data_IF_927512150334
#
_entry.id   IF_927512150334
#
_cell.length_a   1.000
_cell.length_b   1.000
_cell.length_c   1.000
_cell.angle_alpha   90.00
_cell.angle_beta   90.00
_cell.angle_gamma   90.00
#
_symmetry.space_group_name_H-M   'P 1'
#
loop_
_entity.id
_entity.type
_entity.pdbx_description
1 polymer ?
#
# COMPACT_ATOMS: atom_id res chain seq x y z
N UNK A 1 -6.28 12.57 -21.44
CA UNK A 1 -8.10 11.59 -21.28
C UNK A 1 -7.35 10.81 -21.41
N UNK A 2 -7.83 9.53 -21.12
CA UNK A 2 -7.52 8.13 -21.19
C UNK A 2 -8.45 7.57 -22.66
N UNK A 3 -7.78 6.98 -23.58
CA UNK A 3 -7.81 6.81 -24.92
C UNK A 3 -8.94 5.52 -25.06
N UNK A 4 -8.83 4.80 -23.65
CA UNK A 4 -9.57 3.26 -24.00
C UNK A 4 -10.49 3.19 -22.72
N UNK A 5 -12.00 2.95 -22.77
CA UNK A 5 -12.71 2.88 -21.90
C UNK A 5 -12.74 1.45 -21.04
N UNK A 6 -12.05 0.33 -21.75
CA UNK A 6 -11.96 -1.20 -21.19
C UNK A 6 -10.64 -1.47 -20.76
N UNK A 7 -9.43 -0.80 -20.57
CA UNK A 7 -8.60 -1.05 -20.09
C UNK A 7 -8.12 -0.57 -18.42
N UNK A 8 -7.57 -1.67 -17.96
CA UNK A 8 -7.87 -0.82 -16.23
C UNK A 8 -6.67 -0.22 -16.20
N UNK A 9 -6.57 1.08 -15.40
CA UNK A 9 -5.55 2.32 -15.23
C UNK A 9 -4.91 1.50 -13.41
N UNK A 10 -3.53 1.06 -14.00
CA UNK A 10 -2.92 0.41 -12.38
C UNK A 10 -2.10 2.14 -12.38
N UNK A 11 -1.90 2.40 -11.15
CA UNK A 11 -0.86 3.20 -10.73
C UNK A 11 0.12 2.36 -9.91
N UNK A 12 1.17 2.62 -9.76
CA UNK A 12 2.39 1.61 -8.93
C UNK A 12 3.20 2.29 -8.70
N UNK A 13 3.97 2.31 -7.39
CA UNK A 13 5.36 2.80 -7.51
C UNK A 13 5.87 1.90 -6.28
N UNK A 14 7.19 2.42 -5.96
CA UNK A 14 7.97 1.70 -5.20
C UNK A 14 8.33 2.36 -4.09
N UNK A 15 8.85 2.36 -2.44
CA UNK A 15 9.38 2.76 -1.53
C UNK A 15 8.26 4.48 -1.17
N UNK A 16 9.30 5.17 -1.02
CA UNK A 16 8.70 6.48 -0.93
C UNK A 16 8.01 6.92 -2.38
N UNK A 17 7.81 6.33 -3.41
CA UNK A 17 6.98 6.98 -4.58
C UNK A 17 5.58 6.48 -4.28
N UNK A 18 5.33 5.26 -2.92
CA UNK A 18 3.61 5.04 -2.75
C UNK A 18 3.00 6.52 -2.68
N UNK A 19 3.36 7.46 -1.81
CA UNK A 19 2.88 9.00 -1.25
C UNK A 19 2.58 9.43 -2.84
N UNK A 20 3.64 9.70 -3.99
CA UNK A 20 3.26 10.42 -4.88
C UNK A 20 1.90 9.58 -5.62
N UNK A 21 1.94 8.06 -5.93
CA UNK A 21 0.92 7.28 -6.18
C UNK A 21 -0.23 7.75 -5.79
N UNK A 22 -0.50 7.86 -4.31
CA UNK A 22 -1.87 8.09 -3.74
C UNK A 22 -1.82 9.76 -3.96
N UNK A 23 -1.04 10.51 -4.04
CA UNK A 23 -1.53 12.03 -3.80
C UNK A 23 -2.31 12.24 -6.01
N UNK A 24 -1.48 11.26 -7.09
CA UNK A 24 -1.84 11.20 -8.17
C UNK A 24 -3.24 10.51 -8.36
N UNK A 25 -3.41 9.60 -7.53
CA UNK A 25 -4.89 8.46 -7.33
C UNK A 25 -5.95 9.45 -6.69
N UNK A 26 -5.63 10.66 -5.63
CA UNK A 26 -6.63 11.59 -5.83
C UNK A 26 -7.14 12.44 -6.60
N UNK A 27 -5.80 12.96 -7.29
CA UNK A 27 -5.97 14.11 -8.16
C UNK A 27 -6.59 13.51 -9.26
N UNK A 28 -6.48 12.16 -9.82
CA UNK A 28 -7.93 11.35 -10.82
C UNK A 28 -8.89 11.53 -10.53
N UNK A 29 -8.99 11.02 -9.15
CA UNK A 29 -10.21 10.83 -8.81
C UNK A 29 -11.45 12.19 -8.45
N UNK A 30 -10.46 13.57 -8.57
CA UNK A 30 -11.08 14.56 -8.31
C UNK A 30 -11.33 15.14 -9.57
N UNK A 31 -10.45 15.22 -10.49
CA UNK A 31 -10.32 15.76 -11.64
C UNK A 31 -10.71 14.97 -12.69
N UNK A 32 -11.06 13.51 -12.80
CA UNK A 32 -11.92 12.80 -13.38
C UNK A 32 -13.59 12.51 -13.14
N UNK A 33 -14.33 13.28 -13.54
CA UNK A 33 -15.60 12.67 -12.99
C UNK A 33 -16.14 11.12 -13.00
N UNK A 34 -16.09 10.27 -12.06
CA UNK A 34 -16.19 8.72 -12.13
C UNK A 34 -17.72 8.52 -13.03
N UNK A 35 -18.82 9.50 -13.42
CA UNK A 35 -19.79 9.54 -13.89
C UNK A 35 -19.69 8.14 -15.75
N UNK A 36 -18.19 7.96 -15.67
CA UNK A 36 -17.50 7.14 -16.52
C UNK A 36 -17.19 6.20 -15.79
N UNK A 37 -18.65 5.15 -16.09
CA UNK A 37 -18.96 4.17 -14.83
C UNK A 37 -17.76 2.70 -15.07
N UNK A 38 -17.01 2.73 -15.72
CA UNK A 38 -16.12 1.63 -15.87
C UNK A 38 -14.05 1.74 -15.48
N UNK A 39 -13.57 2.79 -15.11
CA UNK A 39 -12.28 2.74 -14.65
C UNK A 39 -11.82 3.50 -13.78
N UNK A 40 -12.16 3.14 -12.47
CA UNK A 40 -11.82 3.50 -11.30
C UNK A 40 -10.45 2.61 -10.88
N UNK A 41 -9.14 4.09 -11.25
CA UNK A 41 -7.54 3.32 -10.50
C UNK A 41 -7.32 2.09 -9.77
N UNK A 42 -7.05 1.29 -9.99
CA UNK A 42 -5.89 0.40 -9.38
C UNK A 42 -4.74 0.96 -8.68
N UNK A 43 -4.62 1.39 -7.54
CA UNK A 43 -3.07 1.55 -6.76
C UNK A 43 -2.62 0.23 -6.20
N UNK A 44 -0.97 -0.23 -6.74
CA UNK A 44 -0.72 -1.41 -5.99
C UNK A 44 1.27 -0.97 -6.16
N UNK A 45 1.17 -0.55 -4.74
CA UNK A 45 2.56 -0.08 -4.07
C UNK A 45 2.82 -0.79 -2.79
N UNK A 46 4.36 -1.16 -3.28
CA UNK A 46 5.50 -1.91 -2.75
C UNK A 46 6.13 -1.35 -1.82
N UNK A 47 6.63 -1.76 -0.53
CA UNK A 47 7.37 -1.24 0.63
C UNK A 47 6.93 0.34 0.94
N UNK A 48 5.79 0.52 0.59
CA UNK A 48 5.75 2.02 0.70
C UNK A 48 5.27 2.64 2.10
N UNK A 49 5.64 3.43 2.26
CA UNK A 49 4.98 4.03 3.68
C UNK A 49 3.30 3.53 4.09
N UNK A 50 3.22 4.13 5.13
CA UNK A 50 1.92 4.47 5.90
C UNK A 50 1.53 5.58 5.66
N UNK A 51 0.51 5.81 5.20
CA UNK A 51 -0.41 7.04 4.68
C UNK A 51 -0.93 7.38 5.37
N UNK A 52 -1.00 8.49 6.12
CA UNK A 52 -2.05 9.86 6.74
C UNK A 52 -2.47 8.55 8.29
N UNK A 53 -3.52 9.93 8.47
CA UNK A 53 -4.15 9.50 10.33
C UNK A 53 -5.49 8.78 10.58
N UNK A 54 -5.85 8.89 11.32
CA UNK A 54 -7.45 8.49 11.24
C UNK A 54 -8.07 9.28 10.61
N UNK A 55 -8.04 10.44 10.29
CA UNK A 55 -8.61 11.68 9.78
C UNK A 55 -8.88 11.11 7.84
N UNK A 56 -7.79 10.73 7.42
CA UNK A 56 -7.51 10.61 6.44
C UNK A 56 -8.55 8.90 6.25
N UNK A 57 -7.87 8.05 6.72
CA UNK A 57 -8.55 6.45 6.86
C UNK A 57 -10.30 6.95 7.17
N UNK A 58 -11.15 7.62 7.94
CA UNK A 58 -11.91 8.00 7.80
C UNK A 58 -12.65 8.81 6.52
N UNK A 59 -12.01 9.73 6.19
CA UNK A 59 -12.22 10.28 5.02
C UNK A 59 -12.33 9.47 3.79
N UNK A 60 -11.40 8.20 3.68
CA UNK A 60 -11.27 7.33 2.77
C UNK A 60 -12.73 6.31 2.63
N UNK A 61 -12.53 5.77 4.04
CA UNK A 61 -13.65 5.10 4.10
C UNK A 61 -15.44 5.69 4.02
N UNK A 62 -15.82 7.11 4.40
CA UNK A 62 -16.43 7.85 3.55
C UNK A 62 -17.19 7.67 2.54
N UNK A 63 -15.77 7.13 1.17
CA UNK A 63 -16.30 6.62 -0.31
C UNK A 63 -16.23 5.86 -1.05
N UNK A 64 -17.47 5.49 -0.88
CA UNK A 64 -18.83 4.01 -1.00
C UNK A 64 -17.55 3.34 -2.10
N UNK A 65 -16.76 3.77 -3.23
CA UNK A 65 -15.87 3.55 -4.09
C UNK A 65 -14.74 3.23 -4.11
N UNK A 66 -14.02 4.09 -2.91
CA UNK A 66 -12.26 4.22 -3.34
C UNK A 66 -11.63 2.96 -2.18
N UNK A 67 -12.99 2.11 -1.68
CA UNK A 67 -12.20 1.10 -0.75
C UNK A 67 -11.49 0.09 -1.55
N UNK A 68 -12.00 -0.86 -2.86
CA UNK A 68 -11.80 -1.67 -2.77
C UNK A 68 -10.44 -1.67 -3.73
N UNK A 69 -9.27 -0.58 -3.64
CA UNK A 69 -8.56 -0.56 -4.90
C UNK A 69 -7.10 0.20 -4.36
N UNK A 70 -6.94 -0.25 -3.41
CA UNK A 70 -5.61 0.09 -2.04
C UNK A 70 -5.11 -0.92 -1.97
N UNK A 71 -3.52 -1.63 -2.82
CA UNK A 71 -2.99 -2.72 -2.05
C UNK A 71 -1.29 -2.55 -2.13
N UNK A 72 -1.51 -2.83 -0.84
CA UNK A 72 0.33 -2.51 -0.53
C UNK A 72 0.69 -3.71 -0.43
N UNK A 73 1.83 -3.90 -1.14
CA UNK A 73 2.60 -5.31 -1.17
C UNK A 73 3.98 -4.59 -0.46
N UNK A 74 3.93 -5.20 0.61
CA UNK A 74 4.93 -5.65 1.93
C UNK A 74 5.63 -6.55 2.17
N UNK A 75 7.65 -6.47 2.29
CA UNK A 75 8.09 -7.44 2.40
C UNK A 75 8.39 -7.69 4.17
N UNK A 76 8.68 -8.81 4.62
CA UNK A 76 9.54 -8.58 6.16
C UNK A 76 10.84 -8.72 5.85
N UNK A 77 11.24 -7.88 5.26
CA UNK A 77 12.73 -7.88 4.77
C UNK A 77 12.36 -5.91 4.76
N UNK A 78 11.27 -5.68 4.81
CA UNK A 78 11.45 -3.86 4.54
C UNK A 78 11.88 -3.40 5.47
N UNK A 79 12.51 -2.05 5.57
CA UNK A 79 12.91 -0.95 6.61
C UNK A 79 11.45 0.04 7.25
N UNK A 80 10.80 -0.76 7.44
CA UNK A 80 9.60 0.09 8.05
C UNK A 80 9.38 0.55 9.16
N UNK A 81 10.58 0.13 10.49
CA UNK A 81 11.26 0.96 11.48
C UNK A 81 11.26 2.23 11.50
N UNK A 82 12.04 2.91 10.23
CA UNK A 82 12.57 4.02 10.62
C UNK A 82 11.82 5.31 10.58
N UNK A 83 10.76 5.03 9.50
CA UNK A 83 9.62 6.11 9.05
C UNK A 83 8.04 6.01 9.11
N UNK A 84 7.90 4.32 9.90
CA UNK A 84 6.28 4.48 10.17
C UNK A 84 6.33 3.87 11.29
N UNK A 85 6.82 3.25 12.57
CA UNK A 85 6.65 2.91 13.71
C UNK A 85 7.05 4.17 14.74
N UNK A 86 8.63 4.62 14.24
CA UNK A 86 9.35 5.75 15.38
C UNK A 86 8.26 7.10 15.49
N UNK A 87 7.06 6.94 14.68
CA UNK A 87 6.23 8.23 15.28
C UNK A 87 5.20 8.47 16.73
N UNK A 88 4.99 6.95 16.93
CA UNK A 88 4.37 7.01 18.10
C UNK A 88 4.49 6.59 19.82
N UNK A 89 5.09 7.68 20.09
CA UNK A 89 4.53 7.79 21.46
C UNK A 89 3.00 8.37 21.47
N UNK A 90 2.72 9.12 20.52
CA UNK A 90 1.04 9.34 20.06
C UNK A 90 0.72 8.71 18.64
N UNK A 91 -0.04 7.76 18.64
CA UNK A 91 -0.70 7.04 17.28
C UNK A 91 -1.12 7.85 16.03
N UNK A 92 -0.27 8.30 14.95
CA UNK A 92 -0.38 9.17 14.16
C UNK A 92 -0.42 8.79 12.93
N UNK A 93 -0.20 7.45 12.53
CA UNK A 93 -0.95 6.72 11.42
C UNK A 93 -1.88 5.46 11.45
N UNK A 94 -2.82 5.43 10.45
CA UNK A 94 -4.14 4.31 10.52
C UNK A 94 -3.83 3.79 8.80
N UNK A 95 -3.55 2.71 9.18
CA UNK A 95 -3.59 2.05 7.67
C UNK A 95 -5.00 1.45 6.98
N UNK A 96 -4.77 2.10 5.52
CA UNK A 96 -6.30 1.51 4.99
C UNK A 96 -5.62 1.12 3.35
N UNK A 97 -6.46 0.04 3.04
CA UNK A 97 -6.60 -0.98 1.93
C UNK A 97 -6.18 -2.25 2.65
N UNK A 98 -5.52 -2.89 1.03
CA UNK A 98 -5.02 -4.47 1.62
C UNK A 98 -3.94 -4.66 1.50
N UNK A 99 -3.22 -4.91 2.54
CA UNK A 99 -1.80 -5.58 2.79
C UNK A 99 -1.64 -6.61 2.67
N UNK A 100 -0.64 -6.95 1.90
CA UNK A 100 0.11 -8.47 1.56
C UNK A 100 1.06 -7.99 1.98
N UNK A 101 1.40 -8.97 3.06
CA UNK A 101 2.30 -9.12 3.61
C UNK A 101 3.60 -10.24 3.01
N UNK A 102 4.70 -10.45 2.38
CA UNK A 102 5.03 -11.28 2.43
C UNK A 102 6.48 -11.90 2.88
N UNK A 103 6.60 -13.04 3.26
CA UNK A 103 7.54 -13.49 3.23
C UNK A 103 8.77 -14.12 2.55
N UNK A 104 9.98 -13.62 3.04
CA UNK A 104 11.58 -13.32 1.92
C UNK A 104 11.76 -14.66 1.84
N UNK A 105 11.71 -15.49 3.00
CA UNK A 105 12.30 -16.94 3.83
C UNK A 105 11.41 -18.01 3.72
N UNK A 106 9.82 -17.85 3.25
CA UNK A 106 9.04 -19.03 3.46
C UNK A 106 7.89 -18.90 1.79
N UNK A 107 8.26 -17.63 1.36
CA UNK A 107 7.74 -17.75 0.22
C UNK A 107 6.37 -17.31 0.28
N UNK A 108 5.71 -17.48 1.39
CA UNK A 108 4.36 -17.39 1.70
C UNK A 108 3.92 -15.79 1.78
N UNK A 109 2.72 -15.36 1.44
CA UNK A 109 2.07 -14.13 1.78
C UNK A 109 0.83 -14.39 2.42
N UNK A 110 0.46 -12.99 3.17
CA UNK A 110 -0.64 -13.16 3.69
C UNK A 110 -1.58 -11.78 3.68
N UNK A 111 -2.99 -12.02 3.61
CA UNK A 111 -3.44 -10.56 3.46
C UNK A 111 -4.14 -9.79 4.50
N UNK A 112 -4.07 -8.64 4.83
CA UNK A 112 -4.22 -7.75 6.05
C UNK A 112 -5.30 -6.44 5.39
N UNK A 113 -6.40 -6.19 6.47
CA UNK A 113 -7.48 -5.18 5.68
C UNK A 113 -7.37 -4.05 7.25
N UNK A 114 -7.58 -5.24 8.24
CA UNK A 114 -8.17 -4.46 9.61
C UNK A 114 -6.66 -3.38 10.22
N UNK A 115 -7.11 -2.35 10.30
CA UNK A 115 -5.31 -1.43 10.53
C UNK A 115 -4.91 -2.03 11.52
N UNK A 116 -5.64 -2.62 12.81
CA UNK A 116 -4.63 -2.99 13.90
C UNK A 116 -4.27 -4.41 13.32
N UNK A 117 -4.55 -5.16 13.16
CA UNK A 117 -3.66 -6.42 12.63
C UNK A 117 -2.81 -6.11 11.74
N UNK A 118 -3.17 -5.26 10.87
CA UNK A 118 -1.93 -4.47 9.80
C UNK A 118 -0.73 -4.06 10.73
N UNK A 119 -0.67 -3.38 11.58
CA UNK A 119 0.07 -2.60 12.71
C UNK A 119 0.98 -3.69 13.23
N UNK A 120 0.11 -4.60 13.90
CA UNK A 120 0.55 -5.87 14.65
C UNK A 120 1.81 -6.74 13.81
N UNK A 121 1.28 -6.85 12.45
CA UNK A 121 1.84 -7.91 11.55
C UNK A 121 3.85 -7.03 11.21
N UNK A 122 3.39 -5.60 11.37
CA UNK A 122 4.41 -4.70 10.87
C UNK A 122 5.24 -4.68 11.97
N UNK A 123 4.68 -4.56 12.44
CA UNK A 123 5.72 -4.47 14.06
C UNK A 123 6.51 -6.00 14.52
N UNK A 124 5.63 -7.08 13.88
CA UNK A 124 6.34 -8.75 14.12
C UNK A 124 7.44 -8.97 13.00
N UNK A 125 7.11 -7.97 12.10
CA UNK A 125 8.34 -8.57 11.01
C UNK A 125 10.02 -7.85 11.29
N UNK A 126 9.95 -7.55 12.39
CA UNK A 126 10.98 -7.08 12.78
C UNK A 126 12.53 -7.62 13.55
N UNK A 127 12.59 -9.08 13.08
CA UNK A 127 13.30 -9.48 14.02
C UNK A 127 15.03 -9.50 13.09
N UNK A 128 14.73 -9.87 11.63
CA UNK A 128 16.19 -10.04 10.95
C UNK A 128 16.62 -8.73 10.36
N UNK A 129 17.63 -8.02 11.22
CA UNK A 129 18.36 -7.23 10.97
C UNK A 129 19.42 -7.65 9.98
N UNK A 130 19.45 -7.31 8.33
CA UNK A 130 20.55 -6.56 7.85
C UNK A 130 20.52 -4.88 7.04
N UNK A 131 21.35 -4.29 7.12
CA UNK A 131 21.67 -2.94 6.50
C UNK A 131 21.57 -2.83 5.27
N UNK A 132 20.86 -1.79 5.09
CA UNK A 132 20.32 -1.30 3.25
C UNK A 132 20.81 -2.45 2.52
N UNK A 133 19.56 -3.49 2.40
CA UNK A 133 19.42 -4.59 1.09
C UNK A 133 17.76 -3.53 0.59
N UNK A 134 18.59 -2.95 -0.50
CA UNK A 134 17.00 -2.75 -1.01
C UNK A 134 16.02 -3.83 -1.61
N UNK A 135 15.57 -3.57 -0.83
CA UNK A 135 14.29 -5.13 -1.04
C UNK A 135 14.04 -5.25 -2.79
N UNK A 136 14.72 -6.54 -3.02
CA UNK A 136 14.15 -6.78 -4.80
C UNK A 136 12.73 -7.16 -4.82
N UNK A 137 12.15 -6.28 -5.11
CA UNK A 137 10.57 -6.80 -5.14
C UNK A 137 10.32 -7.59 -6.63
N UNK A 138 11.36 -7.47 -7.26
CA UNK A 138 11.45 -8.74 -8.95
C UNK A 138 11.61 -9.90 -8.64
N UNK A 139 12.84 -9.85 -7.58
CA UNK A 139 12.69 -11.72 -7.18
C UNK A 139 11.58 -12.35 -6.31
N UNK A 140 11.14 -11.20 -5.23
CA UNK A 140 9.97 -11.09 -4.35
C UNK A 140 8.59 -11.81 -5.23
N UNK A 141 8.29 -11.29 -6.55
CA UNK A 141 6.96 -11.19 -7.17
C UNK A 141 7.40 -12.56 -8.16
N UNK A 142 8.31 -12.57 -8.35
CA UNK A 142 8.85 -13.77 -8.92
C UNK A 142 8.41 -15.17 -8.61
N UNK A 143 8.98 -15.50 -6.99
CA UNK A 143 8.73 -16.38 -6.14
C UNK A 143 7.63 -16.49 -5.48
N UNK A 144 6.59 -15.92 -5.82
CA UNK A 144 5.40 -15.80 -5.63
C UNK A 144 4.21 -16.55 -6.94
N UNK A 145 4.90 -16.46 -7.95
CA UNK A 145 4.94 -16.60 -9.35
C UNK A 145 4.93 -17.90 -9.79
N UNK A 146 5.64 -18.65 -8.88
CA UNK A 146 6.01 -20.31 -9.02
C UNK A 146 5.41 -21.27 -8.25
#
# INVERSE_FOLDING_TARGET
MLKNPSKPLIITRHSEGGWLAFLYYLWLFYNINPSYDKAIPIRITFGSPLLGDDGLYRAIQSRLGWYPQFLHVVSDGDLIRGTFVSSSANNSYKPFGTFIVCSSSSKACACFEDPDSVLNVLAATVESFQMLKLMDYVNLLQDIAD
#
